data_IF_465898773701
#
_entry.id   IF_465898773701
#
_cell.length_a   1.000
_cell.length_b   1.000
_cell.length_c   1.000
_cell.angle_alpha   90.00
_cell.angle_beta   90.00
_cell.angle_gamma   90.00
#
_symmetry.space_group_name_H-M   'P 1'
#
loop_
_entity.id
_entity.type
_entity.pdbx_description
1 polymer ?
#
# COMPACT_ATOMS: atom_id res chain seq x y z
N UNK A 1 -3.57 -6.25 -22.56
CA UNK A 1 -4.01 -5.95 -21.23
C UNK A 1 -5.62 -5.62 -20.89
N UNK A 2 -6.85 -6.20 -20.14
CA UNK A 2 -7.74 -5.83 -20.66
C UNK A 2 -7.87 -4.44 -19.41
N UNK A 3 -9.46 -3.50 -19.53
CA UNK A 3 -9.21 -2.37 -18.46
C UNK A 3 -9.67 -2.50 -16.84
N UNK A 4 -8.66 -1.84 -16.04
CA UNK A 4 -8.33 -2.23 -14.79
C UNK A 4 -8.46 -0.69 -14.26
N UNK A 5 -9.49 -1.04 -13.30
CA UNK A 5 -10.04 0.48 -12.52
C UNK A 5 -9.15 0.26 -11.11
N UNK A 6 -8.25 1.22 -10.61
CA UNK A 6 -8.05 0.89 -9.13
C UNK A 6 -8.01 1.86 -8.55
N UNK A 7 -8.90 1.55 -7.55
CA UNK A 7 -9.19 2.91 -6.32
C UNK A 7 -7.85 2.98 -5.59
N UNK A 8 -7.37 4.40 -5.32
CA UNK A 8 -6.36 4.85 -4.64
C UNK A 8 -7.33 5.45 -2.91
N UNK A 9 -7.32 4.29 -2.20
CA UNK A 9 -7.85 5.40 -0.38
C UNK A 9 -6.64 5.84 0.11
N UNK A 10 -7.11 7.26 0.27
CA UNK A 10 -6.28 7.91 0.89
C UNK A 10 -6.77 8.21 2.27
N UNK A 11 -6.74 7.75 3.32
CA UNK A 11 -6.94 7.50 4.53
C UNK A 11 -6.09 8.01 5.71
N UNK A 12 -7.24 8.57 6.79
CA UNK A 12 -6.47 9.15 8.30
C UNK A 12 -6.81 7.60 8.95
N UNK A 13 -5.60 6.50 8.92
CA UNK A 13 -6.03 5.50 10.24
C UNK A 13 -5.12 6.25 11.60
N UNK A 14 -5.81 5.57 12.40
CA UNK A 14 -4.88 5.80 14.06
C UNK A 14 -4.33 4.24 14.24
N UNK A 15 -3.62 4.37 14.95
CA UNK A 15 -2.78 3.82 15.17
C UNK A 15 -3.64 3.25 16.91
N UNK A 16 -3.22 1.83 16.88
CA UNK A 16 -4.01 1.35 17.51
C UNK A 16 -5.69 0.50 17.52
N UNK A 17 -6.36 1.61 16.52
CA UNK A 17 -7.70 1.43 16.50
C UNK A 17 -7.86 0.48 15.25
N UNK A 18 -8.06 -0.78 15.22
CA UNK A 18 -8.24 -1.63 14.37
C UNK A 18 -9.30 -2.35 13.84
N UNK A 19 -10.57 -1.88 14.80
CA UNK A 19 -12.05 -1.50 14.56
C UNK A 19 -12.23 -0.37 13.69
N UNK A 20 -11.34 0.88 13.56
CA UNK A 20 -11.93 2.32 13.31
C UNK A 20 -11.25 2.05 12.13
N UNK A 21 -10.44 1.50 11.95
CA UNK A 21 -9.52 1.64 10.94
C UNK A 21 -9.96 0.25 9.58
N UNK A 22 -10.35 -0.80 10.53
CA UNK A 22 -11.81 -1.95 9.54
C UNK A 22 -12.74 -1.13 9.26
N UNK A 23 -13.35 -0.04 9.61
CA UNK A 23 -14.56 0.65 9.44
C UNK A 23 -14.45 1.83 8.23
N UNK A 24 -13.04 2.28 8.03
CA UNK A 24 -12.60 3.22 7.16
C UNK A 24 -12.42 2.56 6.10
N UNK A 25 -11.78 1.22 6.10
CA UNK A 25 -11.22 0.48 4.90
C UNK A 25 -12.61 0.36 4.01
N UNK A 26 -13.57 -0.60 5.00
CA UNK A 26 -14.76 -0.93 4.68
C UNK A 26 -15.36 0.05 3.70
N UNK A 27 -15.82 1.36 4.07
CA UNK A 27 -16.81 2.35 3.85
C UNK A 27 -15.38 2.99 2.32
N UNK A 28 -14.44 2.81 2.43
CA UNK A 28 -13.47 3.44 1.38
C UNK A 28 -13.91 2.58 0.07
N UNK A 29 -14.08 0.34 0.78
CA UNK A 29 -14.46 0.02 -0.15
C UNK A 29 -15.88 0.03 -0.86
N UNK A 30 -17.03 0.33 -0.36
CA UNK A 30 -17.96 0.37 -0.55
C UNK A 30 -18.18 1.81 -1.46
N UNK A 31 -17.31 2.76 -1.66
CA UNK A 31 -17.24 4.05 -2.37
C UNK A 31 -16.75 3.79 -3.75
N UNK A 32 -15.40 2.81 -3.38
CA UNK A 32 -14.47 2.42 -4.79
C UNK A 32 -15.63 1.61 -5.69
N UNK A 33 -15.96 0.67 -5.30
CA UNK A 33 -17.10 0.03 -5.90
C UNK A 33 -18.08 0.55 -6.50
N UNK A 34 -19.09 1.92 -5.73
CA UNK A 34 -19.94 2.43 -6.46
C UNK A 34 -19.23 3.29 -7.63
N UNK A 35 -17.60 3.40 -7.36
CA UNK A 35 -17.24 4.35 -8.67
C UNK A 35 -16.74 3.59 -9.86
N UNK A 36 -16.65 2.06 -9.74
CA UNK A 36 -16.53 1.09 -11.12
C UNK A 36 -15.14 0.46 -10.64
N UNK A 37 -14.57 0.48 -9.65
CA UNK A 37 -13.12 0.23 -9.00
C UNK A 37 -13.10 -1.76 -9.00
N UNK A 38 -12.27 -2.19 -9.51
CA UNK A 38 -11.91 -3.30 -9.35
C UNK A 38 -11.11 -3.84 -8.73
N UNK A 39 -10.40 -3.20 -8.00
CA UNK A 39 -9.20 -3.09 -6.80
C UNK A 39 -9.50 -1.94 -6.00
N UNK A 40 -9.43 -2.37 -4.50
CA UNK A 40 -9.05 -1.25 -3.79
C UNK A 40 -7.26 -1.50 -3.07
N UNK A 41 -6.54 0.18 -3.09
CA UNK A 41 -5.41 0.03 -2.79
C UNK A 41 -5.40 1.17 -1.86
N UNK A 42 -5.06 0.33 0.24
CA UNK A 42 -4.81 1.27 0.97
C UNK A 42 -3.21 1.35 1.35
N UNK A 43 -2.84 2.45 2.08
CA UNK A 43 -1.79 2.82 2.71
C UNK A 43 -1.43 1.73 3.36
N UNK A 44 0.25 1.85 3.36
CA UNK A 44 1.00 1.18 4.36
C UNK A 44 0.66 1.32 5.83
N UNK A 45 0.80 0.04 6.69
CA UNK A 45 -0.48 -0.42 7.80
C UNK A 45 -1.25 0.06 8.42
N UNK A 46 -2.20 0.32 7.01
CA UNK A 46 -3.70 1.06 7.48
C UNK A 46 -4.44 0.60 8.23
N UNK A 47 -4.46 -1.00 8.51
CA UNK A 47 -5.15 -1.58 9.42
C UNK A 47 -4.76 -1.33 10.73
N UNK A 48 -3.35 -0.67 10.75
CA UNK A 48 -2.76 -0.93 12.18
C UNK A 48 -2.60 0.78 12.51
N UNK A 49 -2.65 1.43 11.46
CA UNK A 49 -1.99 2.76 11.56
C UNK A 49 -0.82 2.36 11.66
N UNK A 50 -0.02 4.08 11.14
CA UNK A 50 1.32 4.13 11.20
C UNK A 50 2.06 5.30 12.36
N UNK A 51 3.48 5.09 12.20
CA UNK A 51 4.19 4.24 13.39
C UNK A 51 3.28 3.12 14.75
N UNK A 52 3.22 1.97 14.35
CA UNK A 52 2.54 1.36 15.49
C UNK A 52 3.26 1.26 16.82
N UNK A 53 4.90 1.40 16.85
CA UNK A 53 5.69 1.61 17.06
C UNK A 53 5.80 0.39 18.58
N UNK A 54 6.16 0.54 20.14
CA UNK A 54 5.86 -0.17 21.02
C UNK A 54 4.38 -1.14 20.80
N UNK A 55 3.80 -1.09 20.07
CA UNK A 55 2.59 -2.01 20.39
C UNK A 55 2.94 -3.72 19.28
N UNK A 56 4.00 -2.98 18.23
CA UNK A 56 4.56 -4.05 17.50
C UNK A 56 5.28 -4.76 18.56
N UNK A 57 5.73 -5.02 19.73
CA UNK A 57 6.43 -5.86 20.89
C UNK A 57 5.41 -6.46 21.48
N UNK A 58 4.25 -6.10 21.80
CA UNK A 58 2.77 -7.00 22.02
C UNK A 58 2.20 -8.38 21.20
N UNK A 59 2.35 -9.68 21.49
CA UNK A 59 1.93 -10.82 20.76
C UNK A 59 0.73 -10.78 20.49
N UNK A 60 -0.32 -9.94 21.76
CA UNK A 60 -1.64 -9.99 21.38
C UNK A 60 -2.44 -8.68 20.36
N UNK A 61 -1.38 -7.91 20.21
CA UNK A 61 -1.85 -7.03 19.01
C UNK A 61 -1.32 -7.71 17.63
N UNK A 62 -0.52 -8.90 17.47
CA UNK A 62 -0.86 -9.41 16.40
C UNK A 62 -1.81 -10.60 16.10
N UNK A 63 -1.89 -11.26 17.10
CA UNK A 63 -3.49 -11.93 17.10
C UNK A 63 -4.55 -11.15 17.03
N UNK A 64 -4.84 -9.64 17.26
CA UNK A 64 -5.92 -8.73 17.42
C UNK A 64 -5.52 -8.10 15.96
N UNK A 65 -4.64 -7.72 15.12
CA UNK A 65 -4.58 -7.58 14.16
C UNK A 65 -4.98 -8.88 12.87
N UNK A 66 -4.77 -10.22 12.73
CA UNK A 66 -5.20 -10.96 12.40
C UNK A 66 -6.53 -11.44 12.15
N UNK A 67 -6.98 -11.59 13.65
CA UNK A 67 -8.44 -11.43 13.67
C UNK A 67 -9.27 -10.63 12.88
N UNK A 68 -9.06 -9.45 13.10
CA UNK A 68 -9.53 -7.87 12.27
C UNK A 68 -9.28 -8.14 10.51
N UNK A 69 -8.29 -8.84 9.92
CA UNK A 69 -7.87 -9.05 8.66
C UNK A 69 -8.77 -10.23 8.02
N UNK A 70 -8.88 -10.72 9.11
CA UNK A 70 -9.51 -12.02 8.55
C UNK A 70 -10.88 -11.38 8.51
N UNK A 71 -11.56 -11.27 9.78
CA UNK A 71 -13.36 -10.21 9.22
C UNK A 71 -13.30 -9.25 8.36
N UNK A 72 -12.59 -8.68 7.74
CA UNK A 72 -12.68 -7.44 7.16
C UNK A 72 -12.17 -8.21 5.72
N UNK A 73 -11.37 -9.43 5.46
CA UNK A 73 -11.51 -10.38 3.98
C UNK A 73 -12.87 -10.61 3.93
N UNK A 74 -13.66 -11.40 5.04
CA UNK A 74 -15.15 -11.72 5.12
C UNK A 74 -16.31 -10.86 4.62
N UNK A 75 -15.97 -9.33 5.08
CA UNK A 75 -17.31 -8.28 4.39
C UNK A 75 -16.24 -6.90 3.59
N UNK A 76 -15.62 -7.49 3.00
CA UNK A 76 -15.33 -6.65 1.62
C UNK A 76 -16.08 -6.99 0.48
N UNK A 77 -16.47 -5.89 0.11
CA UNK A 77 -17.34 -5.21 -1.35
C UNK A 77 -16.61 -6.21 -2.79
N UNK A 78 -15.16 -5.68 -3.02
CA UNK A 78 -14.12 -6.04 -3.78
C UNK A 78 -12.72 -6.42 -3.12
N UNK A 79 -12.09 -6.75 -4.09
CA UNK A 79 -10.63 -7.29 -4.10
C UNK A 79 -10.37 -5.66 -3.47
N UNK A 80 -9.35 -6.34 -2.92
CA UNK A 80 -8.65 -4.67 -2.04
C UNK A 80 -7.21 -5.82 -1.19
N UNK A 81 -5.91 -4.84 -1.18
CA UNK A 81 -5.01 -4.71 -0.62
C UNK A 81 -4.40 -3.79 0.43
N UNK A 82 -4.91 -4.65 1.31
CA UNK A 82 -4.29 -3.97 2.91
C UNK A 82 -3.43 -4.16 3.41
N UNK A 83 -2.28 -2.91 3.95
CA UNK A 83 -1.57 -2.82 4.63
C UNK A 83 -1.50 -3.25 6.40
N UNK A 84 -0.77 -4.38 7.03
CA UNK A 84 -0.91 -4.38 7.98
C UNK A 84 0.38 -5.24 8.87
N UNK A 85 0.39 -5.29 10.29
CA UNK A 85 1.48 -6.00 10.76
C UNK A 85 1.02 -7.64 10.66
N UNK A 86 2.16 -8.61 10.82
CA UNK A 86 2.15 -9.54 10.65
C UNK A 86 3.46 -10.50 11.69
N UNK A 87 2.55 -11.46 12.19
CA UNK A 87 3.76 -12.20 12.82
C UNK A 87 3.90 -13.83 11.96
N UNK A 88 5.17 -14.22 11.91
CA UNK A 88 4.77 -15.51 11.47
C UNK A 88 6.59 -16.27 11.60
N UNK A 89 6.54 -17.36 12.34
CA UNK A 89 7.71 -18.13 12.38
C UNK A 89 8.81 -17.63 13.88
N UNK A 90 8.05 -16.58 14.08
CA UNK A 90 8.64 -16.35 15.83
C UNK A 90 9.38 -14.94 14.95
N UNK A 91 8.95 -14.46 13.97
CA UNK A 91 9.65 -13.18 12.83
C UNK A 91 8.48 -11.98 12.73
N UNK A 92 8.41 -10.63 12.58
CA UNK A 92 7.82 -10.23 12.45
C UNK A 92 7.41 -8.96 11.24
N UNK A 93 6.50 -9.30 10.71
CA UNK A 93 6.50 -8.51 9.20
C UNK A 93 5.67 -7.03 8.89
N UNK A 94 5.80 -6.38 8.27
CA UNK A 94 5.33 -5.22 7.84
C UNK A 94 4.85 -5.69 6.25
N UNK A 95 3.41 -5.59 6.34
CA UNK A 95 2.74 -6.64 5.17
C UNK A 95 1.93 -5.76 4.11
N UNK A 96 1.55 -6.23 2.94
CA UNK A 96 0.82 -5.66 2.21
C UNK A 96 0.22 -7.37 1.85
N UNK A 97 -1.56 -7.52 2.44
CA UNK A 97 -2.05 -9.23 1.61
C UNK A 97 -2.88 -8.08 0.70
N UNK A 98 -3.37 -9.23 -0.36
CA UNK A 98 -5.04 -8.96 -1.13
C UNK A 98 -6.12 -9.91 -0.13
N UNK A 99 -6.73 -9.21 -0.29
CA UNK A 99 -8.14 -9.33 0.46
C UNK A 99 -8.93 -9.90 -0.80
N UNK A 100 -9.45 -11.21 -1.19
CA UNK A 100 -10.37 -11.25 -2.34
C UNK A 100 -11.23 -12.74 -1.93
N UNK A 101 -12.92 -12.51 -2.38
CA UNK A 101 -13.60 -13.77 -2.23
C UNK A 101 -13.68 -14.42 -0.85
N UNK A 102 -13.69 -13.06 0.49
CA UNK A 102 -13.68 -13.74 1.72
C UNK A 102 -12.57 -14.29 2.52
N UNK A 103 -11.16 -14.77 1.76
CA UNK A 103 -10.28 -14.42 2.32
C UNK A 103 -8.97 -13.98 1.62
N UNK A 104 -7.65 -13.89 3.04
CA UNK A 104 -6.69 -13.55 2.41
C UNK A 104 -5.77 -14.06 1.43
N UNK A 105 -5.79 -14.07 0.07
CA UNK A 105 -5.22 -15.21 -1.13
C UNK A 105 -3.83 -14.87 -0.92
N UNK A 106 -3.37 -13.88 -0.80
CA UNK A 106 -1.76 -13.32 -0.80
C UNK A 106 -1.42 -12.48 -0.14
N UNK A 107 0.03 -12.96 0.68
CA UNK A 107 0.46 -11.58 1.40
C UNK A 107 2.34 -11.58 0.89
N UNK A 108 2.47 -10.17 0.50
CA UNK A 108 3.74 -9.61 0.50
C UNK A 108 3.89 -9.41 1.63
N UNK A 109 5.57 -9.45 1.94
CA UNK A 109 6.53 -8.99 3.44
C UNK A 109 7.28 -7.79 3.09
N UNK A 110 7.31 -6.99 3.36
CA UNK A 110 8.46 -5.65 2.78
C UNK A 110 9.94 -5.68 3.36
N UNK A 111 10.37 -5.69 1.90
CA UNK A 111 12.01 -6.22 1.97
C UNK A 111 12.74 -4.95 2.43
N UNK A 112 12.60 -3.95 2.13
CA UNK A 112 13.79 -3.08 2.85
C UNK A 112 12.99 -1.92 3.44
N UNK A 113 13.54 -2.13 5.18
CA UNK A 113 13.10 -1.52 5.92
C UNK A 113 13.91 -0.29 6.51
N UNK A 114 13.38 0.57 6.25
CA UNK A 114 14.00 2.03 7.15
C UNK A 114 14.60 2.22 8.20
N UNK A 115 15.30 2.29 8.26
CA UNK A 115 16.36 2.48 9.47
C UNK A 115 17.04 4.33 9.62
N UNK A 116 17.03 4.49 9.72
CA UNK A 116 17.20 6.35 9.21
C UNK A 116 16.31 7.35 9.41
N UNK A 117 16.99 8.64 10.25
CA UNK A 117 16.06 9.83 10.39
C UNK A 117 15.11 9.67 11.70
N UNK A 118 13.99 9.46 10.91
CA UNK A 118 12.65 9.08 12.11
C UNK A 118 12.38 7.93 11.97
N UNK A 119 12.80 7.36 11.10
CA UNK A 119 11.91 5.84 10.91
C UNK A 119 13.09 4.51 11.45
N UNK A 120 12.67 4.05 12.52
CA UNK A 120 13.81 2.71 12.94
C UNK A 120 12.58 1.11 12.64
N UNK A 121 12.22 0.59 11.64
CA UNK A 121 11.75 -0.39 11.32
C UNK A 121 12.34 -1.73 11.75
N UNK A 122 13.55 -1.64 11.77
CA UNK A 122 14.57 -2.63 11.44
C UNK A 122 14.53 -3.22 13.15
N UNK A 123 13.90 -2.17 14.12
CA UNK A 123 14.11 -2.66 15.17
C UNK A 123 12.60 -3.22 15.67
N UNK A 124 11.67 -3.27 14.73
CA UNK A 124 10.25 -4.39 15.19
C UNK A 124 10.48 -5.51 14.01
N UNK A 125 10.54 -4.98 12.52
CA UNK A 125 10.27 -5.91 11.74
C UNK A 125 11.66 -6.40 11.18
N UNK A 126 11.23 -7.43 10.27
CA UNK A 126 12.02 -8.41 9.81
C UNK A 126 11.66 -7.96 8.32
N UNK A 127 12.97 -8.62 7.85
CA UNK A 127 12.53 -8.13 6.19
C UNK A 127 12.31 -9.51 5.58
N UNK A 128 11.28 -9.05 4.29
CA UNK A 128 10.81 -10.02 3.65
C UNK A 128 11.88 -10.64 2.53
N UNK A 129 11.78 -11.58 1.24
CA UNK A 129 12.79 -12.05 0.87
C UNK A 129 12.23 -12.59 -0.66
N UNK A 130 11.00 -12.45 -1.35
CA UNK A 130 9.84 -12.57 -2.06
C UNK A 130 8.95 -11.57 -2.86
N UNK A 131 9.34 -11.42 -3.92
CA UNK A 131 8.12 -10.58 -4.57
C UNK A 131 6.54 -11.20 -4.25
N UNK A 132 5.58 -10.48 -4.63
CA UNK A 132 4.27 -10.93 -5.13
C UNK A 132 3.67 -10.39 -5.99
N UNK A 133 3.24 -10.82 -7.01
CA UNK A 133 2.26 -10.55 -7.75
C UNK A 133 1.32 -11.51 -8.01
N UNK A 134 0.35 -10.47 -8.73
CA UNK A 134 -1.37 -11.68 -8.26
C UNK A 134 -2.05 -11.20 -9.78
N UNK A 135 -2.97 -11.75 -10.33
CA UNK A 135 -3.95 -11.14 -11.33
C UNK A 135 -5.11 -10.76 -11.17
N UNK A 136 -5.42 -9.78 -11.26
CA UNK A 136 -6.28 -8.96 -11.40
C UNK A 136 -7.23 -8.28 -12.42
N UNK A 137 -8.35 -8.94 -12.88
CA UNK A 137 -9.05 -8.48 -14.38
C UNK A 137 -8.51 -8.34 -15.73
N UNK A 138 -7.52 -9.80 -15.41
CA UNK A 138 -6.50 -10.43 -16.48
C UNK A 138 -4.88 -9.32 -16.63
N UNK A 139 -4.87 -8.47 -15.57
CA UNK A 139 -3.77 -7.89 -15.46
C UNK A 139 -2.88 -8.40 -14.56
N UNK A 140 -1.42 -8.45 -14.81
CA UNK A 140 -0.86 -9.23 -13.56
C UNK A 140 -0.03 -8.00 -12.39
N UNK A 141 -0.52 -7.75 -11.23
CA UNK A 141 -0.19 -6.96 -10.62
C UNK A 141 1.05 -7.19 -9.77
N UNK A 142 1.77 -5.94 -9.47
CA UNK A 142 2.93 -6.18 -8.34
C UNK A 142 2.99 -5.70 -7.27
N UNK A 143 3.55 -5.83 -5.77
CA UNK A 143 3.03 -5.05 -4.55
C UNK A 143 4.53 -4.98 -4.30
N UNK A 144 4.99 -3.78 -3.82
CA UNK A 144 5.77 -3.49 -2.63
C UNK A 144 5.06 -1.95 -1.68
N UNK A 145 6.47 -1.94 -0.87
CA UNK A 145 5.63 -1.31 0.47
C UNK A 145 6.55 -0.01 0.53
N UNK A 146 6.70 1.15 0.40
CA UNK A 146 7.31 2.17 1.14
C UNK A 146 9.19 1.95 0.46
N UNK A 147 9.66 1.96 1.53
CA UNK A 147 11.15 2.20 1.55
C UNK A 147 11.38 1.58 0.23
N UNK A 148 10.50 -0.19 -0.25
CA UNK A 148 10.81 -0.88 -1.39
C UNK A 148 11.15 -0.04 -2.78
N UNK A 149 10.73 0.91 -2.86
CA UNK A 149 10.70 1.79 -4.27
C UNK A 149 11.16 2.77 -4.24
N UNK A 150 12.03 3.26 -3.18
CA UNK A 150 13.02 4.18 -3.11
C UNK A 150 14.77 3.19 -3.22
N UNK A 151 14.99 1.69 -2.91
CA UNK A 151 15.69 1.09 -3.18
C UNK A 151 15.49 0.01 -4.26
N UNK A 152 16.90 -0.55 -4.93
CA UNK A 152 16.62 -1.17 -5.85
C UNK A 152 16.19 -3.24 -4.94
N UNK A 153 15.97 -3.47 -6.18
CA UNK A 153 15.61 -4.91 -6.17
C UNK A 153 14.03 -5.18 -6.06
N UNK A 154 13.48 -4.91 -5.07
CA UNK A 154 12.02 -5.33 -4.79
C UNK A 154 10.66 -5.14 -6.00
N UNK A 155 11.26 -3.60 -6.39
CA UNK A 155 10.22 -3.58 -8.06
C UNK A 155 10.51 -3.51 -9.12
N UNK A 156 12.47 -4.26 -9.19
CA UNK A 156 12.19 -5.03 -9.98
C UNK A 156 12.41 -6.64 -9.87
N UNK A 157 12.10 -6.81 -8.82
CA UNK A 157 11.71 -8.26 -8.92
C UNK A 157 10.74 -8.78 -8.91
N UNK A 158 9.49 -7.72 -8.59
CA UNK A 158 8.16 -7.45 -9.27
C UNK A 158 7.80 -8.35 -10.59
N UNK A 159 8.85 -6.73 -11.26
CA UNK A 159 9.01 -7.10 -12.51
C UNK A 159 9.42 -8.11 -13.73
N UNK A 160 10.22 -8.57 -12.66
CA UNK A 160 10.96 -10.02 -13.20
C UNK A 160 9.49 -10.75 -12.98
N UNK A 161 9.20 -11.27 -11.70
CA UNK A 161 7.83 -12.03 -11.64
C UNK A 161 6.78 -12.37 -12.52
N UNK A 162 6.70 -10.98 -13.51
CA UNK A 162 5.97 -10.47 -14.65
C UNK A 162 4.91 -9.77 -14.37
N UNK A 163 5.24 -8.47 -12.93
CA UNK A 163 3.87 -7.72 -13.03
C UNK A 163 3.98 -6.54 -14.09
N UNK A 164 2.97 -6.41 -14.57
CA UNK A 164 2.68 -5.58 -15.38
C UNK A 164 2.09 -3.93 -15.10
N UNK A 165 2.12 -4.08 -13.70
CA UNK A 165 1.59 -2.83 -13.03
C UNK A 165 1.78 -3.02 -11.50
N UNK A 166 2.54 -1.60 -10.75
CA UNK A 166 3.29 -1.86 -9.79
C UNK A 166 2.24 -1.12 -8.72
N UNK A 167 1.99 -1.16 -7.57
CA UNK A 167 0.99 -0.95 -6.53
C UNK A 167 2.00 -1.09 -5.34
N UNK A 168 1.72 0.60 -4.88
CA UNK A 168 3.01 1.07 -3.55
C UNK A 168 2.14 1.73 -2.72
N UNK A 169 2.18 0.79 -1.46
CA UNK A 169 1.65 1.13 -0.03
C UNK A 169 2.52 2.33 0.56
N UNK A 170 2.22 3.40 0.82
CA UNK A 170 3.32 3.89 1.82
C UNK A 170 2.55 4.76 3.28
N UNK A 171 3.28 4.92 3.62
CA UNK A 171 3.05 5.73 4.82
C UNK A 171 4.38 6.71 5.79
N UNK A 172 4.73 7.77 4.06
CA UNK A 172 5.72 8.40 4.03
C UNK A 172 5.82 9.78 4.72
N UNK A 173 6.67 9.91 5.54
CA UNK A 173 6.24 10.91 6.64
C UNK A 173 6.63 12.56 5.28
N UNK A 174 5.70 13.61 5.67
CA UNK A 174 5.97 14.69 5.18
C UNK A 174 6.89 15.66 5.77
N UNK A 175 7.81 16.56 5.22
CA UNK A 175 8.64 17.60 5.32
C UNK A 175 8.65 18.86 3.94
N UNK A 176 9.27 19.60 3.89
CA UNK A 176 8.98 20.79 2.79
C UNK A 176 9.65 19.82 1.39
N UNK A 177 8.99 20.00 0.49
CA UNK A 177 9.44 19.12 -1.40
C UNK A 177 8.89 17.91 -0.65
N UNK A 178 8.72 17.04 0.30
CA UNK A 178 8.51 15.84 -0.20
C UNK A 178 8.40 15.44 -1.49
N UNK A 179 6.87 15.78 -1.58
CA UNK A 179 5.81 15.50 -2.72
C UNK A 179 6.55 15.12 -4.04
N UNK A 180 7.34 16.13 -4.27
CA UNK A 180 8.21 16.18 -5.77
C UNK A 180 9.20 14.96 -5.53
N UNK A 181 10.06 14.82 -4.40
CA UNK A 181 11.32 13.80 -4.12
C UNK A 181 10.65 12.35 -4.16
N UNK A 182 9.19 11.82 -3.70
CA UNK A 182 8.73 11.05 -3.89
C UNK A 182 8.33 10.66 -5.75
N UNK A 183 7.79 11.65 -6.32
CA UNK A 183 7.41 11.82 -7.63
C UNK A 183 8.74 11.53 -8.12
N UNK A 184 9.41 11.67 -8.21
CA UNK A 184 11.48 12.05 -8.81
C UNK A 184 11.90 10.76 -8.90
N UNK A 185 11.43 10.12 -7.14
CA UNK A 185 12.35 8.33 -7.13
C UNK A 185 11.68 7.62 -7.55
N UNK A 186 9.96 7.66 -7.56
CA UNK A 186 9.00 6.67 -8.51
C UNK A 186 9.34 6.93 -10.04
N UNK A 187 9.71 7.95 -10.77
CA UNK A 187 9.81 8.19 -12.11
C UNK A 187 11.48 7.39 -12.28
N UNK A 188 12.12 7.42 -11.92
CA UNK A 188 13.47 6.86 -11.86
C UNK A 188 13.39 5.13 -11.33
N UNK A 189 12.75 4.78 -10.76
CA UNK A 189 12.22 3.68 -10.79
C UNK A 189 11.41 2.99 -12.44
N UNK A 190 10.41 3.34 -12.29
CA UNK A 190 9.89 3.62 -13.58
C UNK A 190 10.96 3.42 -15.06
N UNK A 191 11.63 4.49 -15.09
CA UNK A 191 12.36 4.04 -16.20
C UNK A 191 13.41 2.81 -15.98
N UNK A 192 13.56 2.43 -15.15
CA UNK A 192 14.66 0.89 -15.27
C UNK A 192 13.15 -0.23 -14.96
N UNK A 193 12.19 -0.19 -14.37
CA UNK A 193 10.84 -1.33 -14.92
C UNK A 193 10.31 -1.36 -15.82
N UNK A 194 9.78 0.18 -16.37
CA UNK A 194 8.85 0.20 -17.27
C UNK A 194 7.61 -0.14 -17.60
N UNK A 195 6.66 0.07 -15.95
CA UNK A 195 5.49 -0.15 -15.83
C UNK A 195 5.13 0.62 -14.61
N UNK A 196 3.70 1.42 -15.08
CA UNK A 196 3.01 2.13 -14.54
C UNK A 196 3.45 2.12 -12.70
N UNK A 197 3.07 2.88 -11.78
CA UNK A 197 3.05 3.01 -10.49
C UNK A 197 1.64 3.23 -10.00
N UNK A 198 0.88 2.80 -9.53
CA UNK A 198 -0.22 3.92 -8.39
C UNK A 198 0.57 3.10 -6.98
N UNK A 199 0.65 4.51 -6.46
CA UNK A 199 0.98 5.33 -5.15
C UNK A 199 0.11 5.47 -4.39
N UNK A 200 -0.26 4.84 -3.30
CA UNK A 200 -1.46 5.47 -2.27
C UNK A 200 -0.48 5.48 -0.79
N UNK A 201 -0.54 6.72 -0.40
CA UNK A 201 0.05 6.94 0.70
C UNK A 201 -0.74 7.78 1.87
N UNK A 202 -0.53 7.46 3.13
CA UNK A 202 -1.57 7.73 4.43
C UNK A 202 -1.30 8.81 4.46
N UNK A 203 -2.88 9.94 4.96
CA UNK A 203 -2.85 10.99 5.53
C UNK A 203 -3.30 11.12 6.74
N UNK A 204 -2.82 12.06 7.81
CA UNK A 204 -3.12 12.39 9.01
C UNK A 204 -1.35 13.06 10.24
N UNK A 205 -1.13 11.93 10.91
CA UNK A 205 -0.57 12.49 12.54
C UNK A 205 -0.41 11.42 13.50
N UNK A 206 1.01 11.30 13.63
CA UNK A 206 1.27 10.32 15.00
C UNK A 206 2.21 11.28 15.53
N UNK A 207 2.18 11.50 17.01
CA UNK A 207 4.01 11.65 17.45
C UNK A 207 3.71 13.22 16.56
N UNK A 208 4.89 13.28 15.99
CA UNK A 208 5.74 13.96 15.45
C UNK A 208 5.55 14.51 13.84
N UNK A 209 5.58 13.02 13.57
CA UNK A 209 5.17 12.81 12.19
C UNK A 209 3.95 12.92 11.79
N UNK A 210 3.80 13.84 10.34
CA UNK A 210 2.52 14.50 9.37
C UNK A 210 2.82 13.72 8.30
N UNK A 211 1.74 13.31 8.09
CA UNK A 211 1.76 11.98 6.74
C UNK A 211 0.69 13.54 5.89
N UNK A 212 0.87 13.71 4.20
CA UNK A 212 0.50 14.75 3.85
C UNK A 212 -0.73 13.95 2.34
N UNK A 213 -0.73 12.74 2.48
CA UNK A 213 -1.25 12.55 1.41
C UNK A 213 -0.90 11.86 0.64
N UNK A 214 -1.10 13.18 -0.75
CA UNK A 214 -0.96 13.02 -1.67
C UNK A 214 -0.99 12.09 -3.22
N UNK A 215 -1.54 11.26 -2.45
CA UNK A 215 -1.22 9.77 -3.35
C UNK A 215 -1.23 10.59 -4.77
N UNK A 216 -0.82 9.47 -5.69
CA UNK A 216 -0.33 9.98 -7.25
C UNK A 216 -0.34 8.35 -8.07
N UNK A 217 -0.48 8.38 -9.36
CA UNK A 217 -0.18 7.56 -10.49
C UNK A 217 0.34 8.15 -11.48
N UNK A 218 1.50 7.37 -11.80
CA UNK A 218 2.46 7.42 -13.11
C UNK A 218 2.14 6.62 -14.24
N UNK A 219 2.38 7.27 -14.96
CA UNK A 219 2.17 5.91 -16.47
C UNK A 219 3.55 5.26 -16.99
N UNK A 220 3.88 4.28 -17.14
CA UNK A 220 4.87 3.74 -18.11
C UNK A 220 6.06 4.76 -18.34
N UNK A 221 5.72 6.29 -19.00
CA UNK A 221 7.10 7.03 -19.15
C UNK A 221 7.01 7.77 -18.05
N UNK A 222 6.76 7.54 -16.90
CA UNK A 222 6.98 8.01 -15.50
C UNK A 222 6.57 9.66 -15.14
N UNK A 223 5.18 9.73 -16.20
CA UNK A 223 4.25 11.03 -16.33
C UNK A 223 3.36 11.02 -15.45
N UNK A 224 2.77 11.85 -14.63
CA UNK A 224 2.02 11.96 -13.49
C UNK A 224 0.69 12.19 -14.04
N UNK A 225 -0.11 11.31 -13.84
CA UNK A 225 -1.60 10.93 -14.19
C UNK A 225 -2.81 11.36 -14.27
N UNK A 226 -2.67 11.09 -12.46
CA UNK A 226 -3.46 11.07 -10.77
C UNK A 226 -2.64 11.90 -9.77
N UNK A 227 -3.11 12.83 -9.67
CA UNK A 227 -2.96 13.25 -8.14
C UNK A 227 -3.69 13.73 -7.13
N UNK A 228 -4.33 13.06 -6.16
CA UNK A 228 -4.67 13.20 -4.94
C UNK A 228 -4.45 14.81 -3.90
N UNK A 229 -5.42 14.90 -3.50
CA UNK A 229 -5.22 16.02 -2.65
C UNK A 229 -4.15 16.36 -1.44
N UNK A 230 -3.63 17.38 -0.74
CA UNK A 230 -2.78 17.17 0.11
C UNK A 230 -3.48 17.41 1.33
N UNK A 231 -3.25 16.69 2.88
CA UNK A 231 -3.46 17.03 4.28
C UNK A 231 -5.14 16.72 4.20
N UNK A 232 -5.49 15.88 3.03
CA UNK A 232 -7.11 15.65 3.69
C UNK A 232 -7.62 14.39 3.21
N UNK A 233 -8.20 13.39 3.63
CA UNK A 233 -9.09 12.20 2.98
C UNK A 233 -9.22 12.05 1.60
N UNK A 234 -9.04 11.26 0.17
CA UNK A 234 -9.53 11.01 -0.70
C UNK A 234 -9.82 9.79 -0.64
N UNK A 235 -10.70 9.45 -2.02
CA UNK A 235 -10.61 8.37 -2.91
C UNK A 235 -11.02 8.79 -4.15
N UNK A 236 -9.72 8.44 -5.12
CA UNK A 236 -10.09 8.47 -6.53
C UNK A 236 -9.69 7.17 -7.43
N UNK A 237 -10.11 6.68 -8.78
CA UNK A 237 -10.04 5.98 -9.34
C UNK A 237 -8.88 6.14 -10.51
N UNK A 238 -8.10 5.38 -10.49
CA UNK A 238 -7.12 5.10 -11.66
C UNK A 238 -7.66 4.24 -12.44
N UNK A 239 -7.44 4.76 -14.46
CA UNK A 239 -7.43 3.85 -14.79
C UNK A 239 -6.88 3.63 -15.86
N UNK A 240 -6.22 2.61 -15.93
CA UNK A 240 -5.34 1.19 -16.42
C UNK A 240 -6.31 0.19 -17.85
N UNK A 241 -5.47 1.02 -19.05
CA UNK A 241 -5.94 0.44 -20.41
C UNK A 241 -5.22 0.31 -21.26
N UNK A 242 -5.03 -0.69 -21.71
CA UNK A 242 -3.97 -1.46 -22.78
C UNK A 242 -2.71 -1.51 -22.04
N UNK A 243 -2.65 -1.70 -20.94
CA UNK A 243 -0.91 -1.39 -20.10
C UNK A 243 -0.79 0.27 -19.31
N UNK A 244 -1.43 0.89 -19.94
CA UNK A 244 -1.25 2.56 -19.66
C UNK A 244 -2.18 2.78 -19.00
N UNK A 245 -1.71 3.96 -17.87
CA UNK A 245 -2.59 4.82 -16.99
C UNK A 245 -3.82 5.91 -18.27
N UNK A 246 -4.85 5.70 -18.21
CA UNK A 246 -5.57 6.81 -18.89
C UNK A 246 -6.18 7.86 -18.04
#
# INVERSE_FOLDING_TARGET
MQNLNIAIAQINCTVGDLAGNSQRILAAAERAKALGADLLLTPELALCGYPPEDLLLRPDFYRATQRHLAELAGRLCLPTVVGHAHAHGGQRYNCASLLRNGAIETTYRKQRLPNADVLDEERYFSSGEAPCVFEIAGARVGVVICEDVWQQGPADDARRAGAELLLVLNASPYYRQKHSIRRDVVAERISQIGIPVVYANLVGGQDELVFDGASFALDAAGRMTHRLPSFEEALDVVRIVDGGVA
#
